data_IF_966136300204
#
_entry.id   IF_966136300204
#
_cell.length_a   1.000
_cell.length_b   1.000
_cell.length_c   1.000
_cell.angle_alpha   90.00
_cell.angle_beta   90.00
_cell.angle_gamma   90.00
#
_symmetry.space_group_name_H-M   'P 1'
#
loop_
_entity.id
_entity.type
_entity.pdbx_description
1 polymer ?
#
# COMPACT_ATOMS: atom_id res chain seq x y z
N UNK A 1 20.02 6.85 -3.62
CA UNK A 1 19.57 5.77 -3.57
C UNK A 1 18.81 4.83 -4.71
N UNK A 2 18.11 4.91 -5.32
CA UNK A 2 16.56 4.39 -5.61
C UNK A 2 16.18 2.88 -5.22
N UNK A 3 15.06 2.99 -5.30
CA UNK A 3 14.79 1.48 -4.81
C UNK A 3 14.41 0.61 -5.59
N UNK A 4 15.25 -0.56 -6.03
CA UNK A 4 14.63 -1.49 -7.39
C UNK A 4 13.53 -2.58 -6.48
N UNK A 5 12.45 -2.35 -7.92
CA UNK A 5 11.24 -2.73 -8.03
C UNK A 5 11.14 -4.52 -6.76
N UNK A 6 11.45 -5.24 -6.96
CA UNK A 6 11.84 -5.94 -6.31
C UNK A 6 11.78 -5.65 -4.65
N UNK A 7 12.66 -5.00 -4.15
CA UNK A 7 12.94 -3.89 -2.65
C UNK A 7 11.54 -3.33 -2.48
N UNK A 8 11.02 -2.83 -3.21
CA UNK A 8 9.72 -2.07 -3.49
C UNK A 8 8.45 -2.91 -3.24
N UNK A 9 8.54 -4.51 -3.90
CA UNK A 9 7.67 -5.09 -3.42
C UNK A 9 7.79 -6.21 -2.19
N UNK A 10 9.29 -6.38 -1.82
CA UNK A 10 9.69 -6.98 -0.69
C UNK A 10 9.10 -6.25 0.78
N UNK A 11 9.56 -4.96 1.07
CA UNK A 11 9.16 -3.92 1.24
C UNK A 11 7.48 -3.75 1.75
N UNK A 12 6.60 -3.46 0.18
CA UNK A 12 5.34 -3.60 0.35
C UNK A 12 4.69 -4.79 0.87
N UNK A 13 4.66 -5.95 0.63
CA UNK A 13 4.23 -7.31 1.32
C UNK A 13 4.72 -7.63 2.91
N UNK A 14 5.77 -6.81 3.06
CA UNK A 14 5.92 -7.04 4.44
C UNK A 14 5.36 -5.74 5.29
N UNK A 15 5.07 -5.04 4.76
CA UNK A 15 4.48 -3.94 5.51
C UNK A 15 3.38 -4.28 5.45
N UNK A 16 2.26 -4.85 4.28
CA UNK A 16 0.59 -5.18 4.31
C UNK A 16 0.73 -5.93 5.25
N UNK A 17 1.61 -7.30 5.61
CA UNK A 17 1.65 -8.59 6.07
C UNK A 17 1.66 -8.39 7.54
N UNK A 18 2.00 -7.23 8.24
CA UNK A 18 2.55 -6.64 9.05
C UNK A 18 1.40 -6.01 9.95
N UNK A 19 1.92 -4.08 9.22
CA UNK A 19 1.27 -3.21 9.81
C UNK A 19 -0.09 -3.53 9.13
N UNK A 20 -0.71 -3.70 8.21
CA UNK A 20 -1.64 -3.96 7.48
C UNK A 20 -2.55 -4.80 8.03
N UNK A 21 -1.92 -5.91 8.21
CA UNK A 21 -2.88 -6.78 8.39
C UNK A 21 -3.31 -6.47 10.34
N UNK A 22 -2.47 -5.63 11.25
CA UNK A 22 -2.67 -5.26 12.60
C UNK A 22 -3.81 -3.99 12.51
N UNK A 23 -3.34 -3.13 11.44
CA UNK A 23 -4.77 -2.11 11.58
C UNK A 23 -5.76 -2.80 10.83
N UNK A 24 -5.74 -3.63 9.81
CA UNK A 24 -6.99 -4.57 9.12
C UNK A 24 -7.87 -5.33 10.44
N UNK A 25 -7.37 -5.41 11.30
CA UNK A 25 -7.81 -6.12 12.96
C UNK A 25 -8.71 -5.16 13.46
N UNK A 26 -7.99 -4.28 13.84
CA UNK A 26 -8.35 -3.09 14.75
C UNK A 26 -10.00 -2.40 14.32
N UNK A 27 -9.40 -2.54 12.44
CA UNK A 27 -10.97 -1.70 11.43
C UNK A 27 -11.69 -3.04 11.56
N UNK A 28 -11.43 -4.11 11.14
CA UNK A 28 -12.65 -4.89 10.64
C UNK A 28 -13.08 -5.25 11.70
N UNK A 29 -12.71 -5.22 13.56
CA UNK A 29 -13.57 -5.22 14.40
C UNK A 29 -14.48 -4.24 14.79
N UNK A 30 -14.02 -2.57 14.25
CA UNK A 30 -14.72 -1.60 14.30
C UNK A 30 -15.66 -1.55 13.88
N UNK A 31 -16.12 -2.45 12.36
CA UNK A 31 -16.56 -2.45 11.61
C UNK A 31 -17.83 -3.46 11.12
N UNK A 32 -17.25 -4.39 12.39
CA UNK A 32 -18.04 -5.82 12.64
C UNK A 32 -17.85 -6.66 11.61
N UNK A 33 -16.91 -6.59 10.61
CA UNK A 33 -17.06 -7.01 8.70
C UNK A 33 -15.39 -7.23 8.77
N UNK A 34 -14.66 -7.96 9.31
CA UNK A 34 -13.54 -8.32 9.27
C UNK A 34 -12.90 -9.37 8.23
N UNK A 35 -14.14 -9.84 7.50
CA UNK A 35 -13.88 -10.93 6.32
C UNK A 35 -13.16 -9.48 4.94
N UNK A 36 -14.08 -8.56 5.08
CA UNK A 36 -14.16 -7.58 3.66
C UNK A 36 -12.90 -6.83 4.41
N UNK A 37 -13.00 -6.06 5.22
CA UNK A 37 -11.70 -5.38 5.86
C UNK A 37 -9.73 -6.78 5.11
N UNK A 38 -10.20 -7.73 5.26
CA UNK A 38 -9.10 -8.57 5.15
C UNK A 38 -8.77 -9.03 3.18
N UNK A 39 -10.21 -9.06 2.49
CA UNK A 39 -10.19 -9.32 1.27
C UNK A 39 -10.18 -7.56 0.93
N UNK A 40 -10.43 -6.65 1.27
CA UNK A 40 -9.99 -5.15 1.04
C UNK A 40 -8.27 -5.16 0.80
N UNK A 41 -7.38 -5.43 2.20
CA UNK A 41 -6.11 -5.34 2.56
C UNK A 41 -5.81 -6.38 0.69
N UNK A 42 -6.47 -7.30 0.73
CA UNK A 42 -6.16 -8.10 -0.39
C UNK A 42 -5.69 -7.21 -1.44
N UNK A 43 -6.99 -6.59 -2.35
CA UNK A 43 -6.87 -5.58 -3.15
C UNK A 43 -6.22 -4.53 -3.40
N UNK A 44 -5.33 -4.47 -1.58
CA UNK A 44 -4.30 -2.90 -1.51
C UNK A 44 -3.05 -3.76 -1.80
N UNK A 45 -2.68 -4.57 -1.24
CA UNK A 45 -1.83 -5.24 -1.60
C UNK A 45 -1.64 -5.88 -3.34
N UNK A 46 -2.55 -6.21 -4.01
CA UNK A 46 -2.22 -6.77 -5.36
C UNK A 46 -2.37 -5.36 -6.24
N UNK A 47 -3.35 -4.27 -6.41
CA UNK A 47 -3.16 -3.23 -6.87
C UNK A 47 -2.10 -2.26 -6.37
N UNK A 48 -1.02 -2.30 -5.29
CA UNK A 48 -0.29 -1.67 -4.50
C UNK A 48 1.31 -2.35 -5.62
N UNK A 49 0.84 -3.67 -5.74
CA UNK A 49 2.15 -4.33 -6.66
C UNK A 49 1.88 -3.99 -8.15
N UNK A 50 0.83 -3.89 -8.45
CA UNK A 50 1.07 -3.50 -9.78
C UNK A 50 1.39 -1.59 -10.34
N UNK A 51 0.75 -1.27 -8.65
CA UNK A 51 0.94 0.21 -8.97
C UNK A 51 2.41 0.85 -8.95
N UNK A 52 3.14 0.06 -8.19
CA UNK A 52 4.54 -0.10 -7.88
C UNK A 52 5.52 -0.27 -8.85
N UNK A 53 4.79 -1.24 -10.00
CA UNK A 53 6.04 -1.61 -11.36
C UNK A 53 5.54 -0.22 -12.56
N UNK A 54 4.77 0.26 -12.17
CA UNK A 54 3.81 1.61 -13.12
C UNK A 54 4.59 2.38 -13.14
N UNK A 55 4.74 2.96 -11.22
CA UNK A 55 5.75 3.71 -10.99
C UNK A 55 7.24 3.98 -11.22
N UNK A 56 7.95 2.16 -11.16
CA UNK A 56 9.07 2.20 -11.36
C UNK A 56 9.31 2.67 -12.73
N UNK A 57 8.03 1.95 -13.83
CA UNK A 57 8.51 2.37 -15.32
C UNK A 57 9.15 3.80 -14.95
N UNK A 58 7.75 4.52 -14.98
CA UNK A 58 7.72 6.21 -14.53
C UNK A 58 8.55 6.48 -14.29
N UNK A 59 9.53 5.92 -13.21
CA UNK A 59 10.25 6.64 -13.13
C UNK A 59 11.92 6.29 -13.14
N UNK A 60 12.28 5.20 -14.08
CA UNK A 60 13.09 4.99 -15.04
C UNK A 60 13.31 5.76 -16.20
N UNK A 61 12.32 6.62 -16.52
CA UNK A 61 12.46 7.58 -18.04
C UNK A 61 13.05 8.82 -17.26
N UNK A 62 13.17 9.14 -16.35
CA UNK A 62 13.43 10.26 -15.69
C UNK A 62 14.83 10.44 -15.77
N UNK A 63 15.69 11.55 -16.16
CA UNK A 63 17.18 11.66 -15.76
C UNK A 63 17.96 11.33 -14.57
N UNK A 64 17.23 11.72 -13.35
CA UNK A 64 17.65 11.74 -12.12
C UNK A 64 17.42 10.17 -11.90
N UNK A 65 16.24 9.21 -11.98
CA UNK A 65 15.51 8.08 -11.63
C UNK A 65 15.16 8.14 -10.97
N UNK A 66 14.66 9.39 -9.76
CA UNK A 66 14.45 9.44 -8.66
C UNK A 66 12.93 10.56 -8.25
N UNK A 67 12.18 9.97 -7.62
CA UNK A 67 10.82 10.96 -7.32
C UNK A 67 11.35 11.03 -5.80
N UNK A 68 10.42 12.47 -5.71
CA UNK A 68 10.29 12.99 -4.61
C UNK A 68 8.91 12.26 -3.94
N UNK A 69 9.35 12.39 -2.10
CA UNK A 69 8.52 12.02 -1.57
C UNK A 69 7.02 12.41 -1.47
N UNK A 70 6.88 13.65 -2.26
CA UNK A 70 5.65 13.91 -2.28
C UNK A 70 4.77 13.55 -3.72
N UNK A 71 5.32 12.42 -4.76
CA UNK A 71 5.26 11.60 -5.36
C UNK A 71 4.68 10.44 -5.29
N UNK A 72 4.85 9.83 -3.62
CA UNK A 72 4.80 8.86 -3.36
C UNK A 72 3.19 9.35 -2.20
N UNK A 73 3.42 10.65 -2.37
CA UNK A 73 1.92 10.60 -1.60
C UNK A 73 0.71 10.71 -2.42
N UNK A 74 1.26 11.37 -3.82
CA UNK A 74 0.07 11.46 -4.86
C UNK A 74 -0.15 9.97 -4.96
N UNK A 75 0.76 9.54 -5.33
CA UNK A 75 0.93 8.00 -6.10
C UNK A 75 -0.56 7.34 -4.66
N UNK A 76 -0.58 7.13 -3.58
CA UNK A 76 -1.76 6.83 -2.53
C UNK A 76 -2.62 7.49 -3.35
N UNK A 77 -3.17 8.94 -3.28
CA UNK A 77 -4.20 9.37 -4.08
C UNK A 77 -4.48 8.78 -4.96
N UNK A 78 -4.18 8.14 -6.09
CA UNK A 78 -4.52 7.76 -6.97
C UNK A 78 -5.14 6.42 -6.90
N UNK A 79 -4.12 5.32 -6.11
CA UNK A 79 -4.21 3.89 -5.82
C UNK A 79 -5.72 3.74 -5.47
N UNK A 80 -6.01 4.90 -3.95
CA UNK A 80 -7.31 5.10 -3.92
C UNK A 80 -8.47 5.12 -5.25
N UNK A 81 -8.42 6.24 -5.99
CA UNK A 81 -9.42 6.70 -6.76
C UNK A 81 -9.40 5.42 -7.61
N UNK A 82 -8.65 4.45 -7.76
CA UNK A 82 -8.81 3.43 -8.91
C UNK A 82 -9.58 2.41 -8.16
N UNK A 83 -8.42 2.23 -6.71
CA UNK A 83 -10.05 1.06 -5.91
C UNK A 83 -11.30 1.57 -6.20
N UNK A 84 -11.55 3.32 -5.86
CA UNK A 84 -13.41 3.17 -5.62
C UNK A 84 -13.65 2.84 -6.93
N UNK A 85 -13.18 3.39 -7.56
CA UNK A 85 -13.92 3.66 -9.16
C UNK A 85 -13.84 1.70 -9.90
N UNK A 86 -12.99 1.29 -9.14
CA UNK A 86 -12.92 -0.17 -9.41
C UNK A 86 -14.41 -1.15 -8.62
N UNK A 87 -13.71 -0.80 -7.31
CA UNK A 87 -15.67 -1.12 -6.29
C UNK A 87 -16.70 -0.76 -7.12
N UNK A 88 -17.05 0.83 -7.71
CA UNK A 88 -17.93 0.81 -8.00
C UNK A 88 -18.67 0.66 -9.18
N UNK A 89 -17.74 0.30 -9.59
CA UNK A 89 -18.15 -0.16 -11.96
C UNK A 89 -17.78 -1.33 -11.91
N UNK A 90 -17.03 -2.22 -11.41
CA UNK A 90 -16.83 -3.89 -11.57
C UNK A 90 -17.69 -4.63 -10.47
N UNK A 91 -17.63 -4.20 -9.24
CA UNK A 91 -17.85 -4.72 -7.72
C UNK A 91 -16.72 -6.05 -7.84
N UNK A 92 -15.80 -5.47 -6.81
CA UNK A 92 -14.73 -5.82 -6.62
C UNK A 92 -15.42 -7.39 -5.77
N UNK A 93 -15.44 -8.33 -6.15
CA UNK A 93 -15.57 -9.78 -5.67
C UNK A 93 -15.13 -9.79 -3.57
N UNK A 94 -16.08 -10.18 -2.93
CA UNK A 94 -15.69 -10.90 -1.95
C UNK A 94 -15.61 -9.33 -1.30
N UNK A 95 -15.87 -8.28 -1.56
CA UNK A 95 -16.20 -6.81 -0.85
C UNK A 95 -17.71 -7.04 -0.49
N UNK A 96 -18.27 -6.75 0.71
CA UNK A 96 -19.72 -6.20 1.09
C UNK A 96 -20.18 -5.16 0.86
N UNK A 97 -21.00 -5.08 -0.11
CA UNK A 97 -22.07 -3.64 -0.18
C UNK A 97 -22.15 -2.72 0.84
N UNK A 98 -22.75 -3.43 2.31
CA UNK A 98 -23.02 -2.65 3.17
C UNK A 98 -20.97 -2.28 3.98
N UNK A 99 -20.40 -2.54 3.60
CA UNK A 99 -19.13 -2.20 3.75
C UNK A 99 -19.13 -0.63 3.54
N UNK A 100 -19.30 -0.27 2.36
CA UNK A 100 -19.50 0.97 1.90
C UNK A 100 -18.16 1.27 1.79
N UNK A 101 -18.02 2.88 0.55
CA UNK A 101 -17.42 3.16 0.21
C UNK A 101 -16.77 3.99 1.28
N UNK A 102 -17.16 4.86 1.95
CA UNK A 102 -16.44 5.16 2.88
C UNK A 102 -15.52 4.64 4.04
N UNK A 103 -15.97 3.57 4.44
CA UNK A 103 -15.31 2.68 5.56
C UNK A 103 -14.46 1.99 4.82
N UNK A 104 -13.88 1.51 3.37
CA UNK A 104 -13.68 1.56 2.10
C UNK A 104 -12.04 2.39 2.25
N UNK A 105 -12.49 3.45 1.98
CA UNK A 105 -11.90 4.91 1.81
C UNK A 105 -10.90 4.89 3.53
N UNK A 106 -11.71 5.07 4.34
CA UNK A 106 -11.32 4.38 5.97
C UNK A 106 -9.97 4.05 6.15
N UNK A 107 -10.37 2.61 6.11
CA UNK A 107 -9.01 1.38 5.76
C UNK A 107 -7.99 1.69 5.39
N UNK A 108 -8.01 1.77 3.80
CA UNK A 108 -7.43 2.27 3.31
C UNK A 108 -6.42 3.24 3.53
N UNK A 109 -6.93 4.32 3.90
CA UNK A 109 -6.12 5.46 4.22
C UNK A 109 -5.00 5.07 5.23
N UNK A 110 -6.20 4.66 6.64
CA UNK A 110 -5.35 4.34 7.64
C UNK A 110 -3.93 3.18 7.51
N UNK A 111 -4.45 2.20 6.62
CA UNK A 111 -3.53 0.99 6.58
C UNK A 111 -2.08 1.75 5.67
N UNK A 112 -2.59 3.00 4.68
CA UNK A 112 -1.75 3.54 4.00
C UNK A 112 -0.75 4.51 4.84
N UNK A 113 -1.32 5.27 5.56
CA UNK A 113 -0.61 6.25 6.50
C UNK A 113 0.00 5.26 7.66
N UNK A 114 -0.36 3.99 7.61
CA UNK A 114 0.37 3.47 9.09
C UNK A 114 1.51 2.76 8.46
N UNK A 115 1.55 2.65 6.73
CA UNK A 115 2.39 1.58 6.40
C UNK A 115 3.67 2.71 6.40
N UNK A 116 3.24 4.11 5.71
CA UNK A 116 4.47 5.24 5.35
C UNK A 116 5.15 5.95 6.76
N UNK A 117 4.28 5.88 7.89
CA UNK A 117 4.96 5.66 9.00
C UNK A 117 6.19 4.79 9.24
N UNK A 118 5.89 3.48 9.13
CA UNK A 118 6.68 2.61 9.12
C UNK A 118 7.82 3.10 8.39
N UNK A 119 7.26 2.71 6.97
CA UNK A 119 8.53 3.25 6.02
C UNK A 119 9.47 4.53 6.07
N UNK A 120 8.76 5.30 6.69
CA UNK A 120 9.91 6.45 6.59
C UNK A 120 10.52 6.62 7.93
N UNK A 121 10.00 5.67 9.67
CA UNK A 121 10.88 5.99 10.46
C UNK A 121 11.23 4.56 11.14
N UNK A 122 10.81 3.65 11.35
CA UNK A 122 10.83 2.50 12.32
C UNK A 122 12.14 1.61 11.50
N UNK A 123 11.66 1.37 10.03
CA UNK A 123 12.02 0.19 9.13
C UNK A 123 13.45 0.69 8.93
N UNK A 124 13.95 2.17 8.98
CA UNK A 124 15.22 2.56 8.78
C UNK A 124 16.07 2.30 9.81
N UNK A 125 15.58 1.98 11.35
CA UNK A 125 16.36 2.24 12.57
C UNK A 125 16.61 0.59 12.59
N UNK A 126 15.77 -0.04 12.77
CA UNK A 126 15.75 -1.89 12.65
C UNK A 126 16.07 -2.46 11.58
N UNK A 127 16.35 -2.01 10.35
CA UNK A 127 16.94 -2.69 9.43
C UNK A 127 17.84 -1.50 8.47
N UNK A 128 18.74 -1.22 9.06
CA UNK A 128 19.69 -0.62 8.42
C UNK A 128 20.64 -0.86 7.04
N UNK A 129 20.80 -2.40 6.85
CA UNK A 129 20.94 -2.88 5.65
C UNK A 129 20.06 -2.91 4.30
N UNK A 130 18.16 -2.63 4.58
CA UNK A 130 17.21 -2.59 4.04
C UNK A 130 18.24 -1.06 2.94
N UNK A 131 18.29 0.20 3.30
CA UNK A 131 18.75 1.16 2.98
C UNK A 131 19.71 0.81 1.48
N UNK A 132 20.81 -0.03 2.32
CA UNK A 132 21.97 0.20 1.21
C UNK A 132 21.84 -0.97 0.20
N UNK A 133 20.91 -1.69 0.47
CA UNK A 133 19.95 -2.67 -1.00
C UNK A 133 18.99 -2.40 -1.79
N UNK A 134 18.99 -0.83 -1.76
CA UNK A 134 17.74 -0.58 -2.67
C UNK A 134 16.65 -0.96 -2.09
N UNK A 135 15.98 -1.39 -0.61
CA UNK A 135 15.26 -1.89 -0.66
C UNK A 135 14.96 -3.31 -0.35
N UNK A 136 15.70 -4.22 -0.54
CA UNK A 136 15.85 -5.46 -0.50
C UNK A 136 16.19 -6.08 1.51
N UNK A 137 15.65 -7.16 1.73
CA UNK A 137 15.72 -7.65 3.04
C UNK A 137 16.80 -9.15 2.62
N UNK A 138 16.66 -9.59 1.60
CA UNK A 138 18.05 -10.41 1.45
C UNK A 138 18.62 -10.30 0.46
#
# INVERSE_FOLDING_TARGET
MTLTLRGRWQTRFLLVVTMGSLITIVIGALFEDLQTAFVSLGYILIFGLVWDAVYFYLQSRRWDHDWTPALYLISGIFESIVLIVGIRLIGLPGISPEYGVLNFLFHYWTVWVGMMVVMFGPMRVIFPRWRFRGGQWL
#
